data_IF_279383460976
#
_entry.id   IF_279383460976
#
_cell.length_a   1.000
_cell.length_b   1.000
_cell.length_c   1.000
_cell.angle_alpha   90.00
_cell.angle_beta   90.00
_cell.angle_gamma   90.00
#
_symmetry.space_group_name_H-M   'P 1'
#
loop_
_entity.id
_entity.type
_entity.pdbx_description
1 polymer ?
#
# COMPACT_ATOMS: atom_id res chain seq x y z
N UNK A 1 -2.34 25.48 -31.27
CA UNK A 1 -1.85 24.17 -31.35
C UNK A 1 -3.52 23.78 -30.82
N UNK A 2 -3.56 22.92 -31.98
CA UNK A 2 -5.05 21.93 -32.20
C UNK A 2 -5.27 20.89 -30.81
N UNK A 3 -6.02 20.28 -30.01
CA UNK A 3 -6.26 19.81 -29.17
C UNK A 3 -5.75 18.11 -29.16
N UNK A 4 -5.55 18.00 -30.54
CA UNK A 4 -4.64 16.62 -30.55
C UNK A 4 -3.20 16.53 -30.65
N UNK A 5 -2.57 17.39 -30.65
CA UNK A 5 -1.30 17.98 -31.07
C UNK A 5 -0.56 18.09 -29.78
N UNK A 6 -1.76 19.26 -28.59
CA UNK A 6 -1.61 19.58 -27.62
C UNK A 6 -1.31 18.11 -26.45
N UNK A 7 -2.17 17.43 -26.66
CA UNK A 7 -2.24 16.07 -25.53
C UNK A 7 -1.50 15.26 -25.83
N UNK A 8 -0.95 15.28 -27.57
CA UNK A 8 0.80 14.71 -27.39
C UNK A 8 1.98 15.21 -27.16
N UNK A 9 1.61 16.53 -26.62
CA UNK A 9 2.67 16.96 -26.14
C UNK A 9 2.22 16.70 -24.71
N UNK A 10 1.23 17.21 -23.94
CA UNK A 10 1.31 16.76 -22.64
C UNK A 10 1.72 15.33 -21.98
N UNK A 11 1.55 14.41 -22.96
CA UNK A 11 1.97 13.17 -22.20
C UNK A 11 3.52 12.92 -22.42
N UNK A 12 4.46 13.61 -23.78
CA UNK A 12 5.57 13.77 -23.77
C UNK A 12 6.20 14.18 -22.42
N UNK A 13 5.26 15.36 -22.22
CA UNK A 13 5.91 16.19 -20.73
C UNK A 13 5.72 15.51 -19.32
N UNK A 14 4.35 15.17 -19.12
CA UNK A 14 4.28 14.07 -18.08
C UNK A 14 5.28 12.72 -18.12
N UNK A 15 5.88 12.31 -19.35
CA UNK A 15 6.82 11.51 -18.86
C UNK A 15 8.22 11.64 -18.95
N UNK A 16 8.13 13.08 -19.27
CA UNK A 16 9.88 13.28 -19.42
C UNK A 16 10.24 13.78 -17.85
N UNK A 17 9.08 14.54 -17.19
CA UNK A 17 8.95 14.82 -15.50
C UNK A 17 8.50 14.52 -14.75
N UNK A 18 8.48 13.27 -14.80
CA UNK A 18 7.62 12.50 -13.96
C UNK A 18 6.29 13.39 -13.14
N UNK A 19 6.14 14.16 -13.05
CA UNK A 19 5.05 15.28 -12.30
C UNK A 19 4.95 16.69 -13.15
N UNK A 20 3.63 17.01 -13.52
CA UNK A 20 3.33 18.32 -13.87
C UNK A 20 1.76 18.55 -13.07
N UNK A 21 1.75 19.89 -13.06
CA UNK A 21 0.37 20.54 -12.63
C UNK A 21 -0.09 21.10 -13.68
N UNK A 22 -1.35 21.64 -13.66
CA UNK A 22 -2.33 21.94 -14.51
C UNK A 22 -1.68 23.59 -14.69
N UNK A 23 -1.46 24.11 -13.71
CA UNK A 23 -0.94 25.66 -14.13
C UNK A 23 0.55 25.70 -14.61
N UNK A 24 1.41 24.88 -14.24
CA UNK A 24 2.77 24.86 -15.90
C UNK A 24 2.13 24.68 -16.99
N UNK A 25 1.07 23.62 -17.15
CA UNK A 25 0.54 23.00 -18.89
C UNK A 25 -0.34 24.46 -18.85
N UNK A 26 -0.74 25.00 -18.15
CA UNK A 26 -1.72 26.22 -18.47
C UNK A 26 -0.86 27.39 -19.42
N UNK A 27 0.07 27.68 -18.03
CA UNK A 27 1.31 28.71 -18.66
C UNK A 27 1.77 28.40 -20.08
N UNK A 28 1.93 27.15 -20.36
CA UNK A 28 3.21 26.73 -21.17
C UNK A 28 2.20 26.49 -22.50
N UNK A 29 0.87 26.33 -22.46
CA UNK A 29 0.01 25.96 -24.14
C UNK A 29 -0.58 27.64 -24.04
N UNK A 30 -0.64 28.34 -23.21
CA UNK A 30 -1.54 29.78 -22.96
C UNK A 30 -3.59 29.34 -23.64
N UNK A 31 -3.60 27.90 -22.55
CA UNK A 31 -5.36 27.50 -22.98
C UNK A 31 -5.55 27.81 -21.68
N UNK A 32 -6.74 27.96 -21.40
CA UNK A 32 -7.88 27.99 -19.82
C UNK A 32 -7.57 26.68 -19.12
N UNK A 33 -7.50 26.58 -17.45
CA UNK A 33 -7.19 25.25 -16.76
C UNK A 33 -8.65 24.94 -16.91
N UNK A 34 -9.75 25.31 -17.67
CA UNK A 34 -10.66 24.08 -17.43
C UNK A 34 -10.58 23.53 -19.42
N UNK A 35 -9.18 23.87 -20.33
CA UNK A 35 -9.47 23.20 -21.03
C UNK A 35 -8.28 22.25 -20.97
N UNK A 36 -6.88 22.69 -20.09
CA UNK A 36 -6.30 21.90 -19.21
C UNK A 36 -7.01 20.30 -19.04
N UNK A 37 -7.28 20.87 -17.65
CA UNK A 37 -8.90 19.80 -17.40
C UNK A 37 -9.21 18.95 -18.01
N UNK A 38 -9.73 18.93 -18.91
CA UNK A 38 -10.51 18.10 -19.94
C UNK A 38 -9.65 17.68 -20.89
N UNK A 39 -8.04 17.97 -21.47
CA UNK A 39 -7.25 17.29 -21.68
C UNK A 39 -6.84 16.06 -21.09
N UNK A 40 -6.12 16.44 -19.74
CA UNK A 40 -5.62 15.23 -18.95
C UNK A 40 -7.29 14.27 -18.29
N UNK A 41 -8.26 15.16 -18.49
CA UNK A 41 -9.46 13.20 -18.33
C UNK A 41 -9.50 12.82 -19.31
N UNK A 42 -9.47 13.32 -20.36
CA UNK A 42 -9.72 12.41 -21.53
C UNK A 42 -8.04 11.02 -21.99
N UNK A 43 -7.23 12.21 -21.89
CA UNK A 43 -6.29 11.29 -21.83
C UNK A 43 -5.79 9.96 -20.64
N UNK A 44 -6.50 10.36 -19.61
CA UNK A 44 -6.54 9.46 -18.54
C UNK A 44 -7.47 8.61 -18.43
N UNK A 45 -8.47 8.77 -19.51
CA UNK A 45 -9.81 7.78 -20.06
C UNK A 45 -8.96 6.62 -21.09
N UNK A 46 -7.97 7.46 -21.55
CA UNK A 46 -7.21 6.35 -22.74
C UNK A 46 -5.96 5.50 -22.03
N UNK A 47 -5.73 6.04 -20.40
CA UNK A 47 -4.65 4.93 -19.75
C UNK A 47 -3.21 5.89 -20.31
N UNK A 48 -3.21 6.63 -20.47
CA UNK A 48 -2.35 7.19 -21.49
C UNK A 48 -1.64 8.08 -20.23
N UNK A 49 -1.87 8.96 -19.36
CA UNK A 49 -1.33 9.44 -17.93
C UNK A 49 -2.33 9.03 -16.59
N UNK A 50 -1.96 9.18 -15.36
CA UNK A 50 -2.54 9.44 -14.22
C UNK A 50 -3.27 10.77 -13.61
N UNK A 51 -3.76 11.15 -13.21
CA UNK A 51 -4.69 12.66 -12.90
C UNK A 51 -3.98 12.40 -11.50
N UNK A 52 -3.97 13.51 -10.66
CA UNK A 52 -3.56 13.99 -8.89
C UNK A 52 -4.46 14.84 -9.25
N UNK A 53 -5.27 15.63 -7.74
CA UNK A 53 -5.47 16.66 -7.51
C UNK A 53 -4.39 17.78 -8.02
N UNK A 54 -4.25 18.57 -9.16
CA UNK A 54 -3.83 19.35 -9.65
C UNK A 54 -3.26 19.36 -10.81
N UNK A 55 -3.25 17.97 -11.17
CA UNK A 55 -2.31 17.79 -12.11
C UNK A 55 -2.14 16.25 -12.97
N UNK A 56 -1.08 15.93 -13.60
CA UNK A 56 -0.66 14.26 -14.03
C UNK A 56 0.82 13.83 -13.90
N UNK A 57 0.43 12.74 -13.97
CA UNK A 57 1.84 11.57 -13.73
C UNK A 57 1.71 10.67 -15.11
N UNK A 58 3.07 10.40 -15.35
CA UNK A 58 2.81 8.99 -16.53
C UNK A 58 1.96 7.86 -15.89
N UNK A 59 1.84 7.26 -17.03
CA UNK A 59 0.95 6.03 -16.93
C UNK A 59 1.56 5.12 -16.71
N UNK A 60 1.48 4.59 -15.01
CA UNK A 60 2.36 3.21 -15.09
C UNK A 60 2.11 2.06 -15.64
N UNK A 61 3.49 1.75 -15.91
CA UNK A 61 3.18 0.38 -17.02
C UNK A 61 2.46 -0.66 -16.54
N UNK A 62 1.64 -0.72 -15.88
CA UNK A 62 0.09 -1.97 -14.88
C UNK A 62 -0.98 -1.27 -15.20
N UNK A 63 -1.50 -1.72 -16.34
CA UNK A 63 -2.82 -1.27 -16.89
C UNK A 63 -4.47 -0.91 -16.01
N UNK A 64 -4.65 0.36 -16.78
CA UNK A 64 -5.63 0.93 -16.57
C UNK A 64 -6.90 0.16 -15.59
N UNK A 65 -6.68 0.85 -14.03
CA UNK A 65 -8.09 1.11 -13.45
C UNK A 65 -7.93 2.04 -12.12
N UNK A 66 -8.58 3.33 -11.99
CA UNK A 66 -8.45 4.29 -11.15
C UNK A 66 -8.51 4.29 -9.93
N UNK A 67 -7.18 4.26 -9.22
CA UNK A 67 -6.97 4.10 -7.87
C UNK A 67 -6.64 5.70 -7.69
N UNK A 68 -7.18 6.05 -6.49
CA UNK A 68 -6.68 7.75 -6.09
C UNK A 68 -5.21 7.67 -6.04
N UNK A 69 -4.49 8.41 -6.62
CA UNK A 69 -3.13 8.30 -6.65
C UNK A 69 -2.62 9.01 -5.32
N UNK A 70 -2.31 8.14 -4.33
CA UNK A 70 -1.25 7.81 -3.46
C UNK A 70 -0.25 7.41 -3.59
N UNK A 71 0.44 6.97 -5.09
CA UNK A 71 1.26 6.07 -5.08
C UNK A 71 2.31 7.27 -5.40
N UNK A 72 3.29 7.67 -4.34
CA UNK A 72 4.37 8.05 -4.01
C UNK A 72 5.39 6.96 -4.58
N UNK A 73 5.80 7.55 -4.97
CA UNK A 73 7.66 7.15 -5.78
C UNK A 73 7.61 6.05 -5.38
N UNK A 74 7.72 4.83 -6.22
CA UNK A 74 7.95 3.44 -5.87
C UNK A 74 8.87 3.27 -5.13
N UNK A 75 9.09 2.45 -4.17
CA UNK A 75 10.26 2.53 -3.54
C UNK A 75 10.70 0.90 -2.84
N UNK A 76 11.15 0.60 -4.38
CA UNK A 76 11.68 -0.79 -4.03
C UNK A 76 12.66 -1.35 -3.12
N UNK A 77 13.43 -0.65 -2.73
CA UNK A 77 14.67 -0.36 -1.72
C UNK A 77 14.21 -0.47 -0.61
N UNK A 78 13.27 0.33 -0.28
CA UNK A 78 12.78 0.68 1.25
C UNK A 78 12.02 -0.45 1.51
N UNK A 79 10.72 -1.43 0.90
CA UNK A 79 10.11 -2.30 0.95
C UNK A 79 10.49 -3.38 1.19
N UNK A 80 11.90 -3.59 0.59
CA UNK A 80 12.55 -4.70 0.56
C UNK A 80 13.74 -4.66 1.76
N UNK A 81 14.18 -3.64 2.59
CA UNK A 81 14.69 -3.17 3.49
C UNK A 81 13.47 -3.67 4.63
N UNK A 82 12.56 -2.90 4.62
CA UNK A 82 11.88 -3.30 5.68
C UNK A 82 11.35 -4.81 5.34
N UNK A 83 10.54 -5.46 4.03
CA UNK A 83 10.34 -6.41 4.12
C UNK A 83 11.57 -7.53 5.03
N UNK A 84 13.06 -7.84 4.85
CA UNK A 84 13.98 -8.20 5.36
C UNK A 84 14.08 -8.06 6.71
N UNK A 85 13.76 -7.09 7.52
CA UNK A 85 13.46 -6.76 8.77
C UNK A 85 12.22 -7.82 9.17
N UNK A 86 11.07 -7.58 8.65
CA UNK A 86 9.84 -8.19 8.98
C UNK A 86 9.84 -9.87 8.98
N UNK A 87 10.73 -10.75 8.24
CA UNK A 87 10.68 -11.54 8.49
C UNK A 87 11.78 -12.38 9.83
N UNK A 88 12.40 -11.13 10.18
CA UNK A 88 13.36 -12.20 11.36
C UNK A 88 12.17 -12.36 12.70
N UNK A 89 10.68 -11.84 12.58
CA UNK A 89 10.24 -11.66 13.37
C UNK A 89 9.41 -13.50 13.50
N UNK A 90 9.57 -13.88 12.21
CA UNK A 90 9.01 -15.31 12.06
C UNK A 90 9.52 -16.44 13.05
N UNK A 91 8.85 -17.82 13.31
CA UNK A 91 9.98 -18.93 14.03
C UNK A 91 8.54 -19.87 13.44
N UNK A 92 9.08 -20.97 13.78
CA UNK A 92 9.35 -22.30 13.36
C UNK A 92 7.90 -22.73 13.02
N UNK A 93 6.93 -23.25 13.16
CA UNK A 93 5.04 -23.52 13.44
C UNK A 93 4.58 -22.06 13.10
N UNK A 94 4.71 -20.86 13.25
CA UNK A 94 3.79 -19.89 13.24
C UNK A 94 2.87 -20.31 12.15
N UNK A 95 1.25 -19.45 12.63
CA UNK A 95 0.21 -19.10 12.21
C UNK A 95 0.41 -17.73 11.56
N UNK A 96 0.44 -17.36 10.29
CA UNK A 96 0.85 -16.53 9.31
C UNK A 96 -0.13 -15.57 8.78
N UNK A 97 -0.80 -14.41 8.94
CA UNK A 97 -1.35 -13.70 7.25
C UNK A 97 -0.66 -12.55 7.44
N UNK A 98 -0.73 -12.79 5.65
CA UNK A 98 -0.06 -11.62 5.14
C UNK A 98 -1.06 -11.35 4.02
N UNK A 99 -1.66 -9.43 5.00
CA UNK A 99 -2.51 -8.50 4.23
C UNK A 99 -2.17 -8.20 2.50
N UNK A 100 -3.15 -7.91 1.93
CA UNK A 100 -3.17 -7.44 0.79
C UNK A 100 -2.12 -5.96 0.63
N UNK A 101 -0.89 -5.80 -0.28
CA UNK A 101 -0.21 -4.94 -0.41
C UNK A 101 0.82 -4.82 -0.99
N UNK A 102 2.32 -3.89 -1.60
CA UNK A 102 3.05 -4.03 -2.37
C UNK A 102 4.36 -4.70 -0.87
N UNK A 103 4.18 -4.03 0.10
CA UNK A 103 5.26 -3.92 1.22
C UNK A 103 5.31 -5.43 1.72
N UNK A 104 3.40 -6.05 2.00
CA UNK A 104 3.65 -7.57 2.36
C UNK A 104 3.83 -8.58 1.58
N UNK A 105 3.75 -8.00 0.18
CA UNK A 105 4.16 -8.95 -0.90
C UNK A 105 5.70 -9.18 -1.05
N UNK A 106 6.55 -8.14 -0.43
CA UNK A 106 7.84 -7.88 -0.60
C UNK A 106 8.46 -9.09 0.89
N UNK A 107 7.92 -9.11 1.88
CA UNK A 107 7.21 -9.90 3.09
C UNK A 107 7.63 -11.43 2.32
N UNK A 108 6.58 -11.66 1.82
CA UNK A 108 6.12 -13.20 1.49
C UNK A 108 7.41 -13.66 0.29
N UNK A 109 8.03 -12.82 -0.60
CA UNK A 109 9.21 -13.27 -1.51
C UNK A 109 10.92 -13.18 -0.40
N UNK A 110 10.62 -13.27 0.92
CA UNK A 110 11.74 -13.04 1.72
C UNK A 110 11.96 -14.05 2.94
N UNK A 111 11.05 -14.82 2.63
CA UNK A 111 10.90 -15.84 3.96
C UNK A 111 11.78 -16.81 3.74
N UNK A 112 12.58 -17.07 4.70
CA UNK A 112 13.97 -18.17 5.03
C UNK A 112 12.98 -19.68 4.15
N UNK A 113 13.71 -20.44 3.42
CA UNK A 113 13.41 -21.97 3.26
C UNK A 113 13.03 -23.03 4.43
N UNK A 114 14.17 -22.44 5.66
CA UNK A 114 14.34 -23.31 6.90
C UNK A 114 12.78 -23.14 7.54
N UNK A 115 12.02 -21.68 7.35
CA UNK A 115 10.60 -22.25 8.26
C UNK A 115 9.69 -22.63 7.93
N UNK A 116 9.04 -23.14 8.53
CA UNK A 116 7.40 -24.10 8.00
C UNK A 116 6.65 -23.46 8.74
N UNK A 117 5.96 -22.98 7.58
CA UNK A 117 4.78 -21.77 8.42
C UNK A 117 2.96 -22.09 7.84
N UNK A 118 2.06 -21.87 8.64
CA UNK A 118 0.99 -21.92 8.37
C UNK A 118 0.60 -20.52 8.07
N UNK A 119 0.34 -20.52 6.62
CA UNK A 119 0.14 -19.28 5.87
C UNK A 119 -1.46 -18.66 5.32
N UNK A 120 -1.66 -17.81 5.62
CA UNK A 120 -3.51 -17.46 4.92
C UNK A 120 -2.92 -15.95 4.22
N UNK A 121 -3.60 -15.73 3.22
CA UNK A 121 -3.50 -13.97 2.88
C UNK A 121 -5.18 -13.73 2.29
N UNK A 122 -5.42 -12.77 2.09
CA UNK A 122 -6.20 -12.21 1.33
C UNK A 122 -5.87 -11.80 -0.32
N UNK A 123 -4.56 -11.12 -0.58
CA UNK A 123 -3.55 -11.40 -1.83
C UNK A 123 -3.36 -12.33 -2.87
N UNK A 124 -4.09 -12.57 -3.88
CA UNK A 124 -3.90 -13.50 -4.68
C UNK A 124 -2.22 -13.67 -5.08
N UNK A 125 -1.86 -12.36 -5.55
CA UNK A 125 -0.30 -12.20 -5.74
C UNK A 125 0.69 -12.23 -4.84
N UNK A 126 0.42 -12.41 -3.39
CA UNK A 126 1.19 -12.85 -2.39
C UNK A 126 1.00 -14.32 -2.09
N UNK A 127 -0.65 -14.82 -2.94
CA UNK A 127 -1.01 -16.33 -2.46
C UNK A 127 0.05 -16.84 -3.69
N UNK A 128 0.77 -16.30 -4.45
CA UNK A 128 1.56 -16.71 -5.51
C UNK A 128 3.03 -17.27 -5.24
N UNK A 129 3.77 -15.78 -4.21
CA UNK A 129 4.82 -16.06 -3.76
C UNK A 129 4.82 -16.90 -2.59
N UNK A 130 3.89 -17.35 -1.66
CA UNK A 130 4.19 -17.86 -0.48
C UNK A 130 3.92 -19.40 -0.78
N UNK A 131 3.52 -19.63 -1.84
CA UNK A 131 3.40 -21.31 -2.16
C UNK A 131 4.96 -21.68 -2.32
N UNK A 132 5.64 -20.66 -2.96
CA UNK A 132 7.07 -21.25 -3.65
C UNK A 132 7.80 -21.90 -2.44
N UNK A 133 7.84 -20.96 -1.44
CA UNK A 133 8.29 -21.56 -0.05
C UNK A 133 7.60 -22.00 1.18
N UNK A 134 6.37 -21.87 0.95
CA UNK A 134 5.33 -22.39 2.46
C UNK A 134 4.44 -23.56 1.90
N UNK A 135 4.61 -24.10 0.59
CA UNK A 135 3.85 -25.10 0.15
C UNK A 135 2.07 -24.84 -0.08
N UNK A 136 1.19 -25.08 1.02
CA UNK A 136 0.14 -24.91 0.92
C UNK A 136 0.12 -23.41 1.82
N UNK A 137 -0.62 -23.02 1.07
CA UNK A 137 -1.62 -21.44 0.84
C UNK A 137 -3.09 -21.24 1.48
N UNK A 138 -3.29 -20.53 2.55
CA UNK A 138 -4.93 -20.54 2.46
C UNK A 138 -5.57 -19.33 2.16
N UNK A 139 -6.10 -18.78 0.96
CA UNK A 139 -6.54 -17.47 -0.03
C UNK A 139 -7.92 -17.60 0.57
N UNK A 140 -8.03 -16.14 1.53
CA UNK A 140 -9.07 -15.89 2.04
C UNK A 140 -9.90 -14.88 1.28
N UNK A 141 -11.23 -14.97 1.07
CA UNK A 141 -11.89 -14.00 0.45
C UNK A 141 -13.10 -14.37 -0.57
N UNK A 142 -14.12 -13.76 -1.05
CA UNK A 142 -15.06 -14.16 -1.99
C UNK A 142 -14.84 -12.98 -2.92
N UNK A 143 -14.53 -11.96 -3.02
CA UNK A 143 -14.74 -10.94 -4.11
C UNK A 143 -13.31 -10.27 -4.31
N UNK A 144 -12.89 -10.76 -5.33
CA UNK A 144 -11.52 -9.52 -5.94
C UNK A 144 -11.93 -7.83 -6.36
N UNK A 145 -11.22 -7.07 -5.46
CA UNK A 145 -11.29 -5.53 -5.84
C UNK A 145 -10.18 -5.79 -6.73
N UNK A 146 -11.19 -4.50 -8.01
CA UNK A 146 -10.05 -4.35 -8.97
C UNK A 146 -8.92 -3.32 -8.66
N UNK A 147 -9.29 -2.67 -7.40
CA UNK A 147 -8.05 -1.31 -7.29
C UNK A 147 -7.29 -1.85 -6.46
N UNK A 148 -7.03 -2.55 -5.42
CA UNK A 148 -6.32 -2.92 -4.64
C UNK A 148 -5.81 -4.52 -4.68
N UNK A 149 -6.53 -5.57 -6.06
CA UNK A 149 -6.07 -7.02 -5.76
C UNK A 149 -6.60 -7.67 -4.18
N UNK A 150 -7.41 -6.84 -3.85
CA UNK A 150 -7.41 -7.43 -2.59
C UNK A 150 -8.94 -8.49 -2.60
N UNK A 151 -8.56 -9.68 -1.86
CA UNK A 151 -9.75 -10.04 -1.51
C UNK A 151 -10.70 -9.90 -0.55
N UNK A 152 -12.03 -9.44 -0.16
CA UNK A 152 -12.99 -8.94 0.48
C UNK A 152 -14.33 -10.00 0.53
N UNK A 153 -14.69 -9.64 1.67
CA UNK A 153 -16.39 -10.17 1.31
C UNK A 153 -16.58 -10.86 2.44
N UNK A 154 -17.87 -11.15 3.01
CA UNK A 154 -18.71 -12.40 4.15
C UNK A 154 -17.38 -13.18 4.19
N UNK A 155 -17.07 -13.51 3.66
CA UNK A 155 -16.19 -15.33 3.88
C UNK A 155 -15.02 -14.94 4.34
N UNK A 156 -14.27 -13.71 4.03
CA UNK A 156 -13.06 -13.54 4.10
C UNK A 156 -13.51 -13.04 6.00
N UNK A 157 -14.27 -12.59 6.37
CA UNK A 157 -14.77 -12.05 7.45
C UNK A 157 -14.99 -13.18 8.58
N UNK A 158 -16.07 -13.91 8.16
CA UNK A 158 -16.66 -15.21 8.96
C UNK A 158 -15.43 -15.85 8.74
N UNK A 159 -14.37 -16.02 8.04
CA UNK A 159 -12.85 -17.03 8.50
C UNK A 159 -11.98 -16.25 9.31
N UNK A 160 -11.96 -15.26 9.31
CA UNK A 160 -11.10 -14.35 10.07
C UNK A 160 -11.82 -14.13 11.76
N UNK A 161 -13.08 -13.95 11.86
CA UNK A 161 -13.44 -13.55 12.94
C UNK A 161 -13.50 -15.51 13.95
N UNK A 162 -13.20 -16.29 13.25
CA UNK A 162 -12.82 -17.95 13.67
C UNK A 162 -11.09 -18.35 14.14
N UNK A 163 -10.17 -17.36 13.44
CA UNK A 163 -9.17 -18.08 13.13
C UNK A 163 -8.41 -16.56 13.85
N UNK A 164 -6.92 -17.35 14.42
CA UNK A 164 -6.43 -16.50 15.61
C UNK A 164 -5.11 -16.69 14.83
N UNK A 165 -4.17 -15.78 14.58
CA UNK A 165 -2.56 -15.94 13.98
C UNK A 165 -1.33 -15.65 14.90
N UNK A 166 -0.53 -16.07 14.69
CA UNK A 166 0.64 -15.82 15.57
C UNK A 166 1.39 -14.61 15.37
N UNK A 167 1.41 -14.27 13.81
CA UNK A 167 1.70 -13.11 13.39
C UNK A 167 0.80 -12.46 12.34
N UNK A 168 0.86 -11.35 12.89
CA UNK A 168 -0.24 -10.44 11.29
C UNK A 168 0.72 -9.66 10.42
N UNK A 169 1.36 -9.50 9.27
CA UNK A 169 2.10 -8.51 8.61
C UNK A 169 0.55 -7.60 8.00
N UNK A 170 0.21 -6.72 8.35
CA UNK A 170 -0.45 -5.57 8.28
C UNK A 170 -0.12 -4.46 7.51
N UNK A 171 -0.47 -4.00 6.26
CA UNK A 171 -0.61 -2.66 5.46
C UNK A 171 -1.54 -1.75 5.43
N UNK A 172 -0.80 -0.99 4.98
CA UNK A 172 -1.89 0.22 4.96
C UNK A 172 -2.37 1.27 4.01
N UNK A 173 -2.91 2.34 3.37
CA UNK A 173 -2.80 3.47 2.67
C UNK A 173 -2.28 4.53 3.28
N UNK A 174 -2.49 4.97 4.68
CA UNK A 174 -2.03 6.20 5.05
C UNK A 174 -2.04 5.92 6.97
N UNK A 175 -0.83 6.29 7.15
CA UNK A 175 -0.48 6.34 8.47
C UNK A 175 -0.67 7.95 9.56
N UNK A 176 -1.39 8.45 10.37
CA UNK A 176 -1.54 9.61 10.75
C UNK A 176 -0.61 10.09 11.50
N UNK A 177 -0.46 11.44 11.90
CA UNK A 177 0.45 11.98 13.26
C UNK A 177 0.20 11.55 14.60
N UNK A 178 -1.05 11.29 14.81
CA UNK A 178 -1.47 10.79 15.58
C UNK A 178 -1.73 9.47 16.04
N UNK A 179 -1.21 8.58 15.17
CA UNK A 179 -1.34 7.21 15.09
C UNK A 179 -2.64 6.39 14.40
N UNK A 180 -3.45 7.18 13.87
CA UNK A 180 -4.65 6.69 12.88
C UNK A 180 -4.09 5.90 11.98
N UNK A 181 -4.82 4.92 11.52
CA UNK A 181 -4.51 3.80 10.45
C UNK A 181 -5.44 3.66 9.35
N UNK A 182 -5.20 4.26 8.36
CA UNK A 182 -6.93 4.37 7.17
C UNK A 182 -6.41 3.92 5.85
N UNK A 183 -7.47 3.51 5.15
CA UNK A 183 -7.54 2.66 4.04
C UNK A 183 -8.14 3.39 3.40
N UNK A 184 -8.79 3.42 1.64
CA UNK A 184 -9.12 4.11 0.79
C UNK A 184 -10.56 3.32 0.45
N UNK A 185 -10.70 2.11 1.15
CA UNK A 185 -11.95 1.21 1.14
C UNK A 185 -12.25 0.99 2.55
N UNK A 186 -13.60 0.90 2.59
CA UNK A 186 -14.61 0.13 3.67
C UNK A 186 -14.33 -1.22 3.93
N UNK A 187 -14.56 -2.21 2.81
CA UNK A 187 -14.32 -3.78 2.78
C UNK A 187 -13.05 -4.09 3.22
N UNK A 188 -11.76 -3.21 2.61
CA UNK A 188 -10.77 -3.55 3.43
C UNK A 188 -10.59 -3.15 4.82
N UNK A 189 -10.99 -2.20 5.10
CA UNK A 189 -11.27 -1.36 6.58
C UNK A 189 -11.74 -2.35 7.25
N UNK A 190 -12.62 -2.51 6.80
CA UNK A 190 -13.51 -4.18 7.76
C UNK A 190 -12.47 -5.59 7.84
N UNK A 191 -11.47 -5.83 6.99
CA UNK A 191 -10.58 -7.22 7.05
C UNK A 191 -9.90 -6.62 7.37
N UNK A 192 -9.44 -5.63 7.80
CA UNK A 192 -7.86 -5.07 8.49
C UNK A 192 -8.25 -5.20 10.06
N UNK A 193 -9.44 -4.69 9.96
CA UNK A 193 -10.08 -4.49 11.48
C UNK A 193 -9.71 -5.59 12.17
N UNK A 194 -10.58 -6.75 11.46
CA UNK A 194 -10.56 -8.13 11.97
C UNK A 194 -8.69 -8.89 12.16
N UNK A 195 -7.75 -8.01 11.48
CA UNK A 195 -6.44 -8.78 11.58
C UNK A 195 -6.09 -8.23 12.98
N UNK A 196 -6.59 -6.99 12.98
CA UNK A 196 -6.04 -6.62 14.46
C UNK A 196 -6.39 -7.14 15.22
N UNK A 197 -7.67 -7.81 15.11
CA UNK A 197 -8.48 -8.72 16.47
C UNK A 197 -8.50 -10.18 16.45
N UNK A 198 -8.04 -9.98 15.52
CA UNK A 198 -7.60 -11.99 15.39
C UNK A 198 -5.49 -12.16 15.62
N UNK A 199 -4.94 -11.28 15.55
CA UNK A 199 -3.50 -11.10 15.38
C UNK A 199 -2.51 -11.24 17.17
N UNK A 200 -2.14 -12.42 17.29
CA UNK A 200 -1.28 -12.40 18.79
C UNK A 200 -0.20 -10.99 18.39
N UNK A 201 0.31 -11.03 17.64
CA UNK A 201 0.93 -9.94 17.35
C UNK A 201 1.19 -9.50 15.96
N UNK A 202 0.75 -7.99 16.31
CA UNK A 202 0.01 -7.80 14.66
C UNK A 202 1.80 -6.50 14.29
N UNK A 203 1.95 -6.70 13.11
CA UNK A 203 3.21 -6.06 12.62
C UNK A 203 2.96 -5.11 11.41
N UNK A 204 2.70 -3.86 11.58
CA UNK A 204 2.32 -2.76 10.71
C UNK A 204 3.77 -2.71 9.88
N UNK A 205 3.81 -2.64 8.34
CA UNK A 205 4.70 -2.61 7.18
C UNK A 205 4.38 -1.14 6.72
N UNK A 206 4.91 -0.44 6.77
CA UNK A 206 4.77 0.43 5.41
C UNK A 206 5.85 1.56 5.25
N UNK A 207 6.28 1.80 4.08
CA UNK A 207 7.23 2.58 3.47
C UNK A 207 6.92 4.53 4.17
N UNK A 208 7.89 4.94 3.55
CA UNK A 208 8.00 6.62 4.26
C UNK A 208 6.69 7.58 3.15
N UNK A 209 6.31 6.35 2.55
CA UNK A 209 5.49 7.72 1.58
C UNK A 209 3.62 7.39 2.28
N UNK A 210 3.61 6.41 2.95
CA UNK A 210 2.44 6.10 3.96
C UNK A 210 2.49 6.97 4.66
N UNK A 211 3.55 8.10 5.93
CA UNK A 211 3.29 8.88 6.63
C UNK A 211 2.93 10.25 6.68
N UNK A 212 2.42 10.53 8.09
CA UNK A 212 1.93 11.71 7.97
C UNK A 212 0.49 11.80 7.17
N UNK A 213 -0.43 11.17 6.61
CA UNK A 213 -1.29 11.42 5.87
C UNK A 213 -2.22 10.46 5.71
N UNK A 214 -3.70 11.03 5.74
CA UNK A 214 -4.77 9.57 5.47
C UNK A 214 -5.40 9.42 4.71
N UNK A 215 -6.13 8.01 4.80
CA UNK A 215 -6.90 7.50 3.68
C UNK A 215 -8.71 8.25 4.31
N UNK A 216 -9.43 7.23 3.55
CA UNK A 216 -10.80 7.67 3.54
C UNK A 216 -11.68 6.96 4.58
N UNK A 217 -10.91 5.72 4.94
CA UNK A 217 -11.37 4.97 5.65
C UNK A 217 -10.66 4.63 7.31
N UNK A 218 -10.94 4.98 8.84
CA UNK A 218 -10.03 4.69 9.73
C UNK A 218 -10.45 3.21 10.04
N UNK A 219 -9.26 2.23 10.16
CA UNK A 219 -9.68 0.56 10.64
C UNK A 219 -8.87 0.62 12.19
N UNK A 220 -8.14 1.40 12.53
CA UNK A 220 -7.36 0.98 13.51
C UNK A 220 -6.61 2.20 14.10
N UNK A 221 -6.11 1.98 15.08
CA UNK A 221 -5.12 2.82 15.94
C UNK A 221 -3.94 2.50 16.42
N UNK A 222 -2.40 3.17 16.49
CA UNK A 222 -1.31 2.23 16.69
C UNK A 222 -1.60 1.49 18.37
N UNK A 223 -2.63 1.43 19.12
CA UNK A 223 -2.97 0.84 19.77
C UNK A 223 -3.38 -0.57 19.94
N UNK A 224 -3.80 -0.38 18.16
CA UNK A 224 -4.17 -1.96 17.82
C UNK A 224 -3.04 -3.14 17.03
N UNK A 225 -1.39 -2.66 17.20
CA UNK A 225 -0.42 -2.96 16.67
C UNK A 225 0.30 -3.71 17.79
N UNK A 226 1.36 -3.86 17.40
CA UNK A 226 2.42 -4.22 18.65
C UNK A 226 3.78 -3.73 18.24
N UNK A 227 4.00 -4.27 16.68
CA UNK A 227 5.36 -3.38 16.17
C UNK A 227 5.61 -2.33 14.99
N UNK A 228 5.68 -1.61 14.58
CA UNK A 228 5.83 -0.49 13.30
C UNK A 228 7.12 -0.79 12.54
N UNK A 229 7.37 -1.56 11.58
CA UNK A 229 8.58 -1.23 10.40
C UNK A 229 8.43 -0.27 9.81
N UNK A 230 9.12 0.45 9.17
CA UNK A 230 9.35 1.46 8.14
C UNK A 230 10.80 1.73 8.01
N UNK A 231 11.18 2.11 6.70
CA UNK A 231 12.19 2.83 5.75
C UNK A 231 12.78 4.39 6.15
N UNK A 232 11.88 4.78 7.01
CA UNK A 232 12.15 6.32 7.26
C UNK A 232 12.13 6.41 8.41
N UNK A 233 12.66 7.56 9.18
CA UNK A 233 12.74 7.89 10.85
C UNK A 233 11.29 8.51 10.75
N UNK A 234 11.12 8.21 11.82
CA UNK A 234 9.45 8.86 12.14
C UNK A 234 9.61 10.47 13.16
N UNK A 235 8.59 11.39 12.30
CA UNK A 235 8.88 12.27 13.38
C UNK A 235 8.72 12.42 14.68
N UNK A 236 8.47 13.80 15.16
CA UNK A 236 9.02 13.50 17.06
C UNK A 236 7.17 13.17 17.34
N UNK A 237 6.22 14.11 16.33
CA UNK A 237 5.09 13.68 17.14
C UNK A 237 4.31 12.55 16.85
N UNK A 238 4.69 11.94 15.60
CA UNK A 238 4.55 10.00 15.60
C UNK A 238 5.14 9.30 16.54
N UNK A 239 6.51 9.91 16.92
CA UNK A 239 7.16 9.04 17.42
C UNK A 239 6.10 8.82 19.11
N UNK A 240 5.93 10.57 19.37
CA UNK A 240 5.11 10.47 20.79
C UNK A 240 3.74 9.46 21.02
N UNK A 241 3.41 9.48 19.49
CA UNK A 241 2.02 8.38 19.65
C UNK A 241 2.22 7.24 19.29
N UNK A 242 3.49 6.76 19.35
CA UNK A 242 3.52 5.26 19.11
C UNK A 242 4.58 4.75 20.18
N UNK A 243 5.04 5.67 20.96
CA UNK A 243 5.70 5.66 22.52
C UNK A 243 4.92 5.34 23.25
N UNK A 244 3.66 6.10 23.30
CA UNK A 244 2.31 5.86 24.14
C UNK A 244 1.63 4.96 24.14
N UNK A 245 1.39 4.31 22.95
CA UNK A 245 0.84 2.91 22.99
C UNK A 245 2.00 1.93 22.82
N UNK A 246 3.19 2.45 23.34
CA UNK A 246 3.82 1.33 23.86
C UNK A 246 4.04 0.01 22.30
N UNK A 247 4.09 0.50 21.29
CA UNK A 247 4.32 0.20 19.83
C UNK A 247 5.87 -0.18 19.77
N UNK A 248 6.48 -1.32 19.49
CA UNK A 248 7.88 -1.30 18.96
C UNK A 248 7.94 -0.95 17.70
N UNK A 249 8.62 0.37 17.60
CA UNK A 249 9.42 0.87 16.13
C UNK A 249 10.56 0.34 16.08
N UNK A 250 10.83 0.02 14.87
CA UNK A 250 11.73 -0.44 13.69
C UNK A 250 11.98 0.84 12.62
N UNK A 251 12.55 2.10 12.78
CA UNK A 251 12.75 2.57 11.62
C UNK A 251 14.25 3.08 10.85
N UNK A 252 14.27 3.83 10.04
CA UNK A 252 15.35 4.44 9.38
C UNK A 252 16.32 3.52 8.51
N UNK A 253 15.51 2.15 8.36
CA UNK A 253 16.34 1.30 7.82
C UNK A 253 16.92 1.28 6.55
N UNK A 254 18.26 1.25 6.23
CA UNK A 254 19.48 1.67 5.38
C UNK A 254 18.52 0.37 4.10
N UNK A 255 18.84 0.67 2.97
CA UNK A 255 18.49 0.39 1.84
C UNK A 255 19.92 -1.22 1.51
N UNK A 256 19.45 -2.56 1.43
CA UNK A 256 20.21 -3.72 0.91
C UNK A 256 20.67 -3.90 -0.27
N UNK A 257 22.31 -3.40 -0.21
CA UNK A 257 22.60 -3.42 -1.90
C UNK A 257 22.31 -4.72 -2.53
#
# INVERSE_FOLDING_TARGET
MIPDERRKEIVRQVNKSDRVTVEELTEEFGVSDATIRRDLASLAEDGLIERFHGGALPASETGANGSAPTDSIDNPSGKRAIAERAVAELSDGDAVFFDTGPTTREVAKVIPDEVSLLVATNSPESAFELRETCGEVKVVGDSLRQTSDALVGPSAESYLRKTNFDIVFLETDAVQSDGGLSVSNEDEARIKTLLCEGGRHVILVADGSKLESQSFREFATVEDIDMFITDVPLSDEMRTAFDQANVQVVDNLLPVP
#
